data_IF_100833158217
#
_entry.id   IF_100833158217
#
_cell.length_a   1.000
_cell.length_b   1.000
_cell.length_c   1.000
_cell.angle_alpha   90.00
_cell.angle_beta   90.00
_cell.angle_gamma   90.00
#
_symmetry.space_group_name_H-M   'P 1'
#
loop_
_entity.id
_entity.type
_entity.pdbx_description
1 polymer ?
#
# COMPACT_ATOMS: atom_id res chain seq x y z
N UNK A 1 8.77 48.71 -20.10
CA UNK A 1 8.28 46.77 -20.38
C UNK A 1 9.24 46.50 -19.13
N UNK A 2 8.16 45.82 -18.13
CA UNK A 2 9.09 45.47 -17.25
C UNK A 2 7.82 44.81 -16.41
N UNK A 3 7.38 43.69 -16.90
CA UNK A 3 5.84 42.72 -16.46
C UNK A 3 6.40 41.27 -16.46
N UNK A 4 7.54 40.97 -16.32
CA UNK A 4 7.67 39.61 -16.64
C UNK A 4 8.65 38.59 -15.82
N UNK A 5 8.94 38.82 -14.53
CA UNK A 5 9.46 37.98 -13.84
C UNK A 5 9.28 38.29 -12.47
N UNK A 6 8.71 38.65 -11.27
CA UNK A 6 7.89 38.60 -9.99
C UNK A 6 7.13 37.03 -9.92
N UNK A 7 7.01 36.20 -11.00
CA UNK A 7 6.42 35.22 -10.88
C UNK A 7 6.91 33.77 -10.79
N UNK A 8 8.29 33.97 -10.85
CA UNK A 8 9.34 32.86 -10.87
C UNK A 8 10.13 32.75 -9.21
N UNK A 9 9.40 33.48 -8.49
CA UNK A 9 10.31 33.96 -7.19
C UNK A 9 9.54 33.30 -5.97
N UNK A 10 8.21 33.34 -6.42
CA UNK A 10 7.17 32.60 -5.38
C UNK A 10 7.00 30.97 -5.49
N UNK A 11 7.54 30.72 -6.71
CA UNK A 11 7.76 28.86 -7.09
C UNK A 11 8.56 28.14 -5.76
N UNK A 12 9.57 28.30 -5.44
CA UNK A 12 10.41 28.23 -4.07
C UNK A 12 9.73 27.72 -3.49
N UNK A 13 9.67 29.00 -2.59
CA UNK A 13 8.42 29.24 -1.58
C UNK A 13 7.14 28.79 -0.85
N UNK A 14 6.44 28.71 -1.89
CA UNK A 14 5.36 27.44 -2.68
C UNK A 14 5.37 25.93 -2.90
N UNK A 15 6.28 25.64 -2.99
CA UNK A 15 6.82 24.18 -3.45
C UNK A 15 7.36 23.95 -1.65
N UNK A 16 7.91 24.79 -1.11
CA UNK A 16 8.51 24.27 0.20
C UNK A 16 7.39 24.33 1.24
N UNK A 17 6.66 24.95 1.17
CA UNK A 17 5.76 25.18 2.32
C UNK A 17 4.58 23.82 2.08
N UNK A 18 4.22 23.75 0.87
CA UNK A 18 3.33 22.54 0.40
C UNK A 18 3.98 21.46 0.76
N UNK A 19 5.43 21.20 0.91
CA UNK A 19 5.93 20.12 1.38
C UNK A 19 6.00 19.79 2.70
N UNK A 20 6.44 20.58 3.53
CA UNK A 20 6.19 20.98 4.74
C UNK A 20 4.64 20.57 5.60
N UNK A 21 3.58 21.39 4.68
CA UNK A 21 2.53 20.91 4.88
C UNK A 21 2.10 19.43 4.56
N UNK A 22 2.36 18.49 3.71
CA UNK A 22 2.68 17.36 3.55
C UNK A 22 3.27 16.57 4.97
N UNK A 23 4.41 16.49 5.00
CA UNK A 23 5.60 16.02 6.12
C UNK A 23 5.05 16.54 7.38
N UNK A 24 4.09 17.54 7.62
CA UNK A 24 2.97 17.79 8.92
C UNK A 24 1.91 16.65 8.75
N UNK A 25 0.98 16.67 7.84
CA UNK A 25 0.24 15.64 7.58
C UNK A 25 0.44 14.54 7.49
N UNK A 26 1.60 13.74 7.27
CA UNK A 26 2.51 12.67 7.47
C UNK A 26 2.86 12.38 8.86
N UNK A 27 3.17 13.37 9.74
CA UNK A 27 3.76 13.13 11.12
C UNK A 27 2.21 13.57 11.81
N UNK A 28 1.37 13.73 11.68
CA UNK A 28 0.14 13.45 11.78
C UNK A 28 -0.53 12.32 11.71
N UNK A 29 -1.02 11.91 10.38
CA UNK A 29 -0.97 10.82 10.07
C UNK A 29 -0.45 9.71 10.55
N UNK A 30 0.96 9.66 10.72
CA UNK A 30 2.25 8.50 11.63
C UNK A 30 1.36 8.22 13.31
N UNK A 31 1.52 9.58 13.71
CA UNK A 31 1.21 9.84 15.42
C UNK A 31 -0.81 9.04 15.43
N UNK A 32 -1.51 9.44 14.37
CA UNK A 32 -2.70 8.49 14.35
C UNK A 32 -2.69 7.24 14.28
N UNK A 33 -1.89 6.83 13.26
CA UNK A 33 -1.25 5.31 13.20
C UNK A 33 -0.48 5.04 14.52
N UNK A 34 0.42 5.56 15.49
CA UNK A 34 0.92 5.21 16.52
C UNK A 34 -0.48 5.07 17.42
N UNK A 35 -1.46 5.66 17.81
CA UNK A 35 -2.25 5.89 18.61
C UNK A 35 -3.32 4.21 18.08
N UNK A 36 -3.40 3.87 17.12
CA UNK A 36 -3.92 2.78 16.80
C UNK A 36 -3.04 1.89 16.90
N UNK A 37 -1.61 1.93 17.15
CA UNK A 37 -0.88 0.45 16.84
C UNK A 37 0.10 0.44 18.74
N UNK A 38 -0.70 1.83 19.14
CA UNK A 38 -0.66 1.29 20.91
C UNK A 38 -1.78 1.17 21.26
N UNK A 39 -2.92 0.52 20.56
CA UNK A 39 -4.21 0.34 21.44
C UNK A 39 -4.54 0.82 22.37
N UNK A 40 -4.94 2.53 21.71
CA UNK A 40 -5.15 3.21 22.78
C UNK A 40 -7.25 2.67 23.07
N UNK A 41 -7.79 1.84 21.94
CA UNK A 41 -9.19 1.37 22.44
C UNK A 41 -8.70 -0.08 22.43
N UNK A 42 -9.47 -0.49 24.06
CA UNK A 42 -9.40 -1.66 24.48
C UNK A 42 -10.13 -2.82 23.46
N UNK A 43 -10.95 -2.18 22.86
CA UNK A 43 -12.05 -3.02 21.77
C UNK A 43 -10.89 -3.75 20.43
N UNK A 44 -10.13 -2.57 20.01
CA UNK A 44 -9.30 -2.73 19.07
C UNK A 44 -8.78 -4.20 18.78
N UNK A 45 -7.85 -5.01 19.80
CA UNK A 45 -7.40 -6.08 19.92
C UNK A 45 -8.25 -7.50 19.72
N UNK A 46 -9.73 -7.22 20.39
CA UNK A 46 -10.50 -8.28 19.85
C UNK A 46 -11.52 -8.24 18.39
N UNK A 47 -11.27 -6.72 18.05
CA UNK A 47 -12.17 -6.87 16.93
C UNK A 47 -11.05 -6.79 16.05
N UNK A 48 -9.73 -6.60 15.83
CA UNK A 48 -9.19 -7.05 14.87
C UNK A 48 -8.74 -8.88 14.80
N UNK A 49 -8.52 -9.27 16.29
CA UNK A 49 -8.45 -10.67 16.29
C UNK A 49 -10.01 -11.65 15.54
N UNK A 50 -11.42 -10.91 15.72
CA UNK A 50 -12.59 -11.64 15.26
C UNK A 50 -12.57 -11.03 13.58
N UNK A 51 -11.73 -10.18 13.20
CA UNK A 51 -11.78 -9.66 11.96
C UNK A 51 -11.43 -10.59 10.86
N UNK A 52 -9.84 -10.67 11.44
CA UNK A 52 -8.42 -12.03 10.83
C UNK A 52 -9.59 -13.47 11.46
N UNK A 53 -10.14 -13.65 12.45
CA UNK A 53 -10.61 -15.09 12.39
C UNK A 53 -12.15 -15.19 11.86
N UNK A 54 -12.60 -14.20 10.85
CA UNK A 54 -13.99 -14.14 10.29
C UNK A 54 -13.35 -14.16 8.59
N UNK A 55 -12.33 -13.10 7.96
CA UNK A 55 -11.84 -13.39 7.04
C UNK A 55 -10.65 -14.62 6.44
N UNK A 56 -10.10 -15.14 7.30
CA UNK A 56 -9.44 -16.37 7.28
C UNK A 56 -10.23 -17.83 6.99
N UNK A 57 -11.44 -18.17 7.70
CA UNK A 57 -12.13 -18.88 7.52
C UNK A 57 -12.75 -18.52 6.13
N UNK A 58 -13.17 -17.31 5.94
CA UNK A 58 -13.94 -16.90 4.35
C UNK A 58 -12.93 -17.47 3.49
N UNK A 59 -11.66 -17.04 3.70
CA UNK A 59 -10.73 -17.45 2.75
C UNK A 59 -10.28 -18.56 2.21
N UNK A 60 -10.24 -19.37 3.31
CA UNK A 60 -9.44 -20.77 3.63
C UNK A 60 -10.77 -21.78 3.48
N UNK A 61 -12.13 -22.14 3.77
CA UNK A 61 -13.00 -22.51 3.14
C UNK A 61 -13.35 -22.48 1.71
N UNK A 62 -13.16 -21.94 0.99
CA UNK A 62 -13.33 -22.22 -0.30
C UNK A 62 -12.12 -22.59 -1.16
N UNK A 63 -11.42 -22.73 -0.37
CA UNK A 63 -9.77 -23.78 -1.15
C UNK A 63 -9.11 -22.94 -2.17
N UNK A 64 -9.95 -21.74 -2.18
CA UNK A 64 -9.05 -20.69 -3.58
C UNK A 64 -8.07 -20.59 -3.39
N UNK A 65 -6.97 -20.44 -2.17
CA UNK A 65 -5.58 -20.63 -2.59
C UNK A 65 -5.35 -22.02 -2.83
N UNK A 66 -5.57 -22.90 -2.83
CA UNK A 66 -5.31 -24.11 -3.63
C UNK A 66 -5.62 -24.09 -5.24
N UNK A 67 -6.51 -23.53 -5.35
CA UNK A 67 -7.08 -23.30 -7.03
C UNK A 67 -5.84 -22.32 -7.61
N UNK A 68 -5.37 -20.98 -6.96
CA UNK A 68 -4.63 -20.51 -7.72
C UNK A 68 -3.58 -20.73 -7.36
N UNK A 69 -2.93 -21.22 -6.38
CA UNK A 69 -1.98 -22.07 -6.59
C UNK A 69 -1.33 -23.43 -7.73
N UNK A 70 -2.44 -24.10 -7.80
CA UNK A 70 -2.65 -24.85 -9.21
C UNK A 70 -2.68 -24.30 -10.63
N UNK A 71 -3.74 -23.17 -10.44
CA UNK A 71 -3.67 -22.50 -11.88
C UNK A 71 -1.92 -21.61 -11.93
N UNK A 72 -1.80 -21.39 -11.08
CA UNK A 72 0.11 -20.37 -11.34
C UNK A 72 1.21 -21.63 -11.84
N UNK A 73 1.25 -22.43 -10.76
CA UNK A 73 1.53 -23.45 -11.16
C UNK A 73 1.77 -23.86 -13.11
N UNK A 74 0.57 -24.12 -13.73
CA UNK A 74 0.68 -24.41 -14.91
C UNK A 74 0.83 -23.33 -15.68
N UNK A 75 0.77 -21.91 -15.27
CA UNK A 75 1.04 -20.68 -15.83
C UNK A 75 2.34 -20.51 -16.02
N UNK A 76 3.24 -21.06 -14.80
CA UNK A 76 4.56 -20.47 -14.58
C UNK A 76 5.17 -21.58 -15.41
N UNK A 77 4.49 -23.34 -15.64
CA UNK A 77 5.56 -24.23 -16.00
C UNK A 77 5.36 -23.63 -17.51
N UNK A 78 4.10 -22.67 -18.29
CA UNK A 78 4.10 -22.58 -19.67
C UNK A 78 5.34 -22.06 -19.70
N UNK A 79 4.96 -20.74 -19.23
CA UNK A 79 6.46 -19.84 -19.28
C UNK A 79 7.77 -19.54 -19.20
N UNK A 80 8.32 -21.08 -18.53
CA UNK A 80 9.70 -21.84 -18.54
C UNK A 80 9.57 -22.59 -19.70
N UNK A 81 8.72 -23.08 -19.92
CA UNK A 81 8.90 -23.96 -21.30
C UNK A 81 8.84 -22.77 -22.71
N UNK A 82 8.49 -21.71 -22.52
CA UNK A 82 8.30 -20.60 -23.57
C UNK A 82 9.65 -20.38 -23.42
N UNK A 83 10.38 -20.06 -22.22
CA UNK A 83 11.84 -19.29 -22.24
C UNK A 83 13.06 -20.04 -22.56
N UNK A 84 12.93 -21.94 -22.50
CA UNK A 84 13.50 -22.63 -22.85
C UNK A 84 13.71 -22.53 -24.36
N UNK A 85 12.71 -22.73 -24.98
CA UNK A 85 12.68 -22.52 -26.74
C UNK A 85 12.82 -21.28 -27.21
N UNK A 86 13.38 -20.67 -26.34
CA UNK A 86 13.87 -19.28 -26.96
C UNK A 86 15.18 -19.16 -27.15
N UNK A 87 15.75 -19.83 -25.97
CA UNK A 87 17.01 -19.88 -25.46
C UNK A 87 18.05 -20.59 -26.46
N UNK A 88 17.17 -21.80 -27.27
CA UNK A 88 17.60 -22.55 -28.39
C UNK A 88 17.45 -22.21 -29.37
#
# INVERSE_FOLDING_TARGET
MEEGDNRSTNLPAAGTASLEEQLQGWGEAMLMTDKVLRWEKAWFPPATMVTFSLLLPGLNQHGIILKYIGMAKREINKLLKQKEKKNE
#
